data_IF_593192150654
#
_entry.id   IF_593192150654
#
_cell.length_a   1.000
_cell.length_b   1.000
_cell.length_c   1.000
_cell.angle_alpha   90.00
_cell.angle_beta   90.00
_cell.angle_gamma   90.00
#
_symmetry.space_group_name_H-M   'P 1'
#
loop_
_entity.id
_entity.type
_entity.pdbx_description
1 polymer ?
#
# COMPACT_ATOMS: atom_id res chain seq x y z
N UNK A 1 -12.64 -1.06 -0.09
CA UNK A 1 -11.49 -1.15 0.96
C UNK A 1 -10.95 0.08 1.53
N UNK A 2 -11.91 1.42 1.59
CA UNK A 2 -11.39 2.61 2.31
C UNK A 2 -11.95 2.19 3.65
N UNK A 3 -12.83 1.61 4.18
CA UNK A 3 -13.48 1.45 5.79
C UNK A 3 -11.89 0.65 7.03
N UNK A 4 -11.20 -0.07 6.18
CA UNK A 4 -10.27 -0.18 6.65
C UNK A 4 -8.94 0.60 6.85
N UNK A 5 -8.79 1.05 5.94
CA UNK A 5 -7.54 2.61 5.70
C UNK A 5 -8.56 3.63 6.89
N UNK A 6 -9.33 3.90 6.83
CA UNK A 6 -10.40 4.71 7.45
C UNK A 6 -9.91 4.61 9.23
N UNK A 7 -10.46 3.16 9.31
CA UNK A 7 -10.21 2.51 10.89
C UNK A 7 -9.06 2.61 11.72
N UNK A 8 -7.47 2.07 10.48
CA UNK A 8 -6.03 2.49 11.07
C UNK A 8 -6.14 4.01 11.22
N UNK A 9 -6.24 4.82 9.70
CA UNK A 9 -5.75 6.38 10.57
C UNK A 9 -6.42 7.01 11.66
N UNK A 10 -7.87 6.77 11.86
CA UNK A 10 -8.20 6.80 13.66
C UNK A 10 -7.84 6.81 14.70
N UNK A 11 -7.33 5.02 14.41
CA UNK A 11 -6.89 4.70 15.52
C UNK A 11 -5.10 5.25 15.78
N UNK A 12 -4.76 5.90 14.72
CA UNK A 12 -3.31 6.58 15.32
C UNK A 12 -3.71 7.79 15.36
N UNK A 13 -4.47 8.60 15.92
CA UNK A 13 -4.92 9.89 16.26
C UNK A 13 -4.67 10.98 15.13
N UNK A 14 -5.63 10.12 14.21
CA UNK A 14 -5.97 10.89 12.65
C UNK A 14 -4.85 11.39 11.80
N UNK A 15 -3.96 10.90 11.97
CA UNK A 15 -2.61 10.77 10.93
C UNK A 15 -1.62 9.92 11.00
N UNK A 16 -1.02 9.42 10.14
CA UNK A 16 0.35 8.03 10.09
C UNK A 16 1.19 9.02 9.18
N UNK A 17 1.38 10.41 9.13
CA UNK A 17 2.71 10.64 8.93
C UNK A 17 3.44 10.45 9.39
N UNK A 18 5.05 10.00 8.92
CA UNK A 18 6.23 9.70 9.79
C UNK A 18 6.23 8.55 10.69
N UNK A 19 5.08 7.81 11.14
CA UNK A 19 4.51 6.59 11.44
C UNK A 19 5.06 5.60 10.59
N UNK A 20 5.83 4.75 11.72
CA UNK A 20 6.27 3.04 11.18
C UNK A 20 5.14 1.87 11.06
N UNK A 21 4.90 1.50 10.22
CA UNK A 21 3.88 0.55 9.79
C UNK A 21 4.04 -0.37 9.14
N UNK A 22 3.92 -1.51 10.12
CA UNK A 22 4.30 -2.88 9.17
C UNK A 22 2.87 -3.55 8.64
N UNK A 23 3.25 -4.31 7.55
CA UNK A 23 2.28 -4.78 6.69
C UNK A 23 3.01 -6.26 6.26
N UNK A 24 1.87 -6.90 7.28
CA UNK A 24 2.25 -8.69 7.08
C UNK A 24 1.02 -9.05 5.88
N UNK A 25 1.97 -9.89 4.62
CA UNK A 25 1.09 -10.18 3.24
C UNK A 25 0.89 -8.98 2.28
N UNK A 26 1.13 -9.48 1.19
CA UNK A 26 1.22 -8.80 -0.10
C UNK A 26 0.14 -8.99 -1.13
N UNK A 27 0.44 -10.72 -0.84
CA UNK A 27 -0.53 -11.38 -1.87
C UNK A 27 -1.96 -11.74 -1.27
N UNK A 28 -2.72 -12.29 -2.68
CA UNK A 28 -4.47 -12.04 -2.36
C UNK A 28 -4.70 -12.82 -1.46
N UNK A 29 -3.90 -14.13 -1.40
CA UNK A 29 -4.50 -15.17 -0.48
C UNK A 29 -2.94 -15.83 -0.17
N UNK A 30 -3.07 -16.55 0.95
CA UNK A 30 -1.90 -17.68 1.03
C UNK A 30 -1.60 -18.44 0.08
N UNK A 31 -0.33 -19.36 0.44
CA UNK A 31 0.76 -20.17 -0.04
C UNK A 31 1.07 -19.43 -2.04
N UNK A 32 0.89 -18.09 -2.08
CA UNK A 32 0.63 -18.11 -3.47
C UNK A 32 1.85 -16.51 -3.58
N UNK A 33 2.53 -15.83 -4.71
CA UNK A 33 3.01 -14.95 -4.83
C UNK A 33 2.09 -14.18 -5.69
N UNK A 34 0.77 -14.29 -5.86
CA UNK A 34 -0.04 -14.00 -6.94
C UNK A 34 -0.26 -12.62 -6.25
N UNK A 35 -0.15 -11.45 -6.69
CA UNK A 35 -0.67 -9.66 -6.34
C UNK A 35 -1.75 -9.14 -7.09
N UNK A 36 -2.19 -9.87 -8.10
CA UNK A 36 -3.61 -8.86 -8.85
C UNK A 36 -4.57 -8.68 -7.82
N UNK A 37 -4.96 -7.72 -8.10
CA UNK A 37 -5.97 -7.53 -7.36
C UNK A 37 -5.89 -7.64 -5.51
N UNK A 38 -4.98 -7.89 -4.94
CA UNK A 38 -4.92 -7.83 -3.79
C UNK A 38 -5.27 -6.37 -3.25
N UNK A 39 -5.71 -6.85 -1.62
CA UNK A 39 -6.14 -5.45 -0.85
C UNK A 39 -5.04 -4.46 -0.23
N UNK A 40 -4.09 -5.00 -0.35
CA UNK A 40 -2.71 -4.88 -0.15
C UNK A 40 -2.42 -3.45 -0.79
N UNK A 41 -1.97 -3.85 -2.37
CA UNK A 41 -2.15 -2.55 -2.60
C UNK A 41 -2.30 -0.79 -2.81
N UNK A 42 -4.02 -1.51 -2.23
CA UNK A 42 -4.78 -0.08 -2.30
C UNK A 42 -4.88 0.52 -0.98
N UNK A 43 -4.54 -0.26 0.65
CA UNK A 43 -4.20 -0.16 1.46
C UNK A 43 -2.66 0.64 1.86
N UNK A 44 -1.70 -0.08 0.88
CA UNK A 44 -0.29 0.65 1.10
C UNK A 44 -0.16 2.22 0.16
N UNK A 45 -1.32 2.06 -0.78
CA UNK A 45 -1.01 3.02 -1.57
C UNK A 45 -1.85 4.50 -0.89
N UNK A 46 -2.94 3.90 0.13
CA UNK A 46 -3.32 4.97 0.74
C UNK A 46 -2.52 5.53 1.87
N UNK A 47 -1.78 5.04 2.62
CA UNK A 47 -0.93 4.99 4.00
C UNK A 47 0.32 5.65 3.33
N UNK A 48 0.45 5.06 1.95
CA UNK A 48 2.14 5.99 1.40
C UNK A 48 1.44 7.55 1.27
N UNK A 49 0.42 7.81 0.56
CA UNK A 49 -0.17 9.18 0.42
C UNK A 49 -0.37 10.47 1.34
N UNK A 50 -0.70 9.11 2.54
CA UNK A 50 -0.78 10.18 3.48
C UNK A 50 0.71 10.33 4.50
N UNK A 51 1.78 9.84 3.42
CA UNK A 51 3.22 9.72 4.58
C UNK A 51 3.64 8.97 5.26
N UNK A 52 3.15 7.74 5.74
CA UNK A 52 3.46 6.71 6.36
C UNK A 52 4.95 5.63 5.85
N UNK A 53 5.52 5.73 6.86
CA UNK A 53 7.59 4.64 6.65
C UNK A 53 6.52 3.13 6.82
N UNK A 54 6.20 2.69 5.49
CA UNK A 54 5.81 1.10 5.68
C UNK A 54 7.39 0.29 5.65
N UNK A 55 6.73 -1.10 6.26
CA UNK A 55 8.29 -2.04 6.14
C UNK A 55 6.69 -3.57 5.46
N UNK A 56 7.33 -3.69 4.40
CA UNK A 56 6.38 -4.92 3.90
C UNK A 56 7.50 -6.49 3.97
N UNK A 57 6.48 -7.49 4.19
CA UNK A 57 7.10 -8.42 4.36
C UNK A 57 5.78 -9.62 3.76
N UNK A 58 6.39 -10.13 2.93
CA UNK A 58 5.41 -11.63 2.24
C UNK A 58 6.43 -12.66 2.09
N UNK A 59 6.09 -13.99 2.56
CA UNK A 59 6.89 -14.77 2.00
C UNK A 59 6.95 -15.31 0.81
N UNK A 60 5.85 -15.24 -0.39
CA UNK A 60 5.80 -15.48 -1.32
C UNK A 60 5.50 -14.67 -2.50
N UNK A 61 6.11 -13.32 -1.74
CA UNK A 61 6.36 -12.48 -2.94
C UNK A 61 7.48 -11.36 -3.15
N UNK A 62 8.34 -11.66 -4.32
CA UNK A 62 9.30 -10.75 -4.24
C UNK A 62 9.14 -8.93 -4.07
N UNK A 63 10.17 -8.50 -3.59
CA UNK A 63 10.84 -7.13 -3.34
C UNK A 63 10.38 -6.05 -4.48
N UNK A 64 10.75 -7.00 -6.06
CA UNK A 64 10.31 -6.26 -7.23
C UNK A 64 8.91 -5.90 -7.65
N UNK A 65 8.57 -7.53 -7.18
CA UNK A 65 6.69 -7.47 -7.46
C UNK A 65 5.98 -6.35 -6.76
N UNK A 66 6.27 -6.13 -5.23
CA UNK A 66 6.18 -5.25 -4.44
C UNK A 66 6.10 -4.03 -4.77
N UNK A 67 7.51 -3.93 -5.09
CA UNK A 67 7.77 -2.26 -5.58
C UNK A 67 7.07 -1.88 -7.34
N UNK A 68 6.79 -2.67 -8.18
CA UNK A 68 6.43 -2.98 -9.31
C UNK A 68 4.89 -2.22 -9.11
N UNK A 69 4.16 -3.19 -8.46
CA UNK A 69 2.74 -2.97 -8.02
C UNK A 69 2.31 -1.80 -7.59
N UNK A 70 3.31 -1.20 -6.52
CA UNK A 70 3.14 -0.02 -5.89
C UNK A 70 3.28 1.62 -6.57
N UNK A 71 4.43 1.31 -7.78
CA UNK A 71 4.98 2.53 -8.89
C UNK A 71 3.59 2.46 -9.70
N UNK A 72 3.27 0.97 -10.21
CA UNK A 72 1.82 1.74 -11.39
C UNK A 72 0.59 2.08 -10.95
N UNK A 73 0.10 3.26 -11.65
CA UNK A 73 -1.01 4.07 -11.93
C UNK A 73 -2.24 3.42 -11.97
N UNK A 74 -2.90 3.02 -11.18
CA UNK A 74 -4.36 1.98 -11.14
C UNK A 74 -4.73 2.44 -12.58
N UNK A 75 -5.27 1.67 -13.36
CA UNK A 75 -5.98 2.48 -14.68
C UNK A 75 -7.36 3.01 -14.12
N UNK A 76 -7.81 4.39 -15.02
CA UNK A 76 -8.38 5.33 -14.23
C UNK A 76 -9.85 4.90 -14.55
N UNK A 77 -10.51 3.54 -15.12
CA UNK A 77 -11.21 3.43 -15.42
C UNK A 77 -12.32 2.69 -14.38
N UNK A 78 -11.67 2.34 -13.37
CA UNK A 78 -12.78 2.13 -11.89
C UNK A 78 -13.07 2.55 -10.91
N UNK A 79 -12.36 3.97 -11.27
CA UNK A 79 -12.21 5.06 -9.66
C UNK A 79 -13.18 6.52 -10.14
N UNK A 80 -14.04 7.04 -9.71
CA UNK A 80 -14.19 8.28 -9.47
C UNK A 80 -13.45 9.34 -8.95
N UNK A 81 -13.38 10.70 -10.19
CA UNK A 81 -12.21 10.98 -9.61
C UNK A 81 -11.27 11.52 -8.71
N UNK A 82 -12.00 11.63 -7.47
CA UNK A 82 -10.97 11.87 -6.28
C UNK A 82 -9.90 11.03 -5.57
N UNK A 83 -10.22 9.69 -6.44
CA UNK A 83 -8.60 8.77 -5.52
C UNK A 83 -7.55 9.33 -6.83
N UNK A 84 -7.71 9.61 -8.01
CA UNK A 84 -6.61 9.89 -8.41
C UNK A 84 -5.28 10.92 -8.16
N UNK A 85 -5.73 11.57 -6.99
CA UNK A 85 -4.51 12.08 -6.15
C UNK A 85 -4.34 11.38 -4.95
N UNK A 86 -4.22 10.19 -4.72
CA UNK A 86 -3.74 9.06 -3.78
C UNK A 86 -2.77 8.17 -4.64
N UNK A 87 -2.47 8.69 -5.87
CA UNK A 87 -1.19 7.08 -6.50
C UNK A 87 0.37 7.88 -5.56
N UNK A 88 0.88 7.09 -5.36
CA UNK A 88 2.08 7.58 -4.30
C UNK A 88 2.78 7.87 -5.67
N UNK A 89 3.83 8.94 -5.39
CA UNK A 89 4.91 10.20 -6.44
C UNK A 89 6.24 9.01 -5.93
N UNK A 90 6.76 9.26 -7.29
CA UNK A 90 8.23 8.51 -6.94
C UNK A 90 8.94 9.08 -5.74
N UNK A 91 8.13 10.45 -4.90
CA UNK A 91 8.82 10.50 -3.65
C UNK A 91 8.65 9.88 -2.41
N UNK A 92 7.54 8.91 -2.96
CA UNK A 92 6.57 8.44 -1.92
C UNK A 92 7.01 6.58 -1.32
N UNK A 93 7.96 6.54 -2.82
CA UNK A 93 8.31 4.86 -2.71
C UNK A 93 9.64 4.99 -1.48
N UNK A 94 10.25 5.91 -1.57
CA UNK A 94 11.33 6.01 -0.70
C UNK A 94 11.09 6.06 0.87
N UNK A 95 9.80 5.99 1.01
CA UNK A 95 9.14 5.39 2.16
C UNK A 95 8.99 4.31 2.35
N UNK A 96 9.17 3.49 1.53
CA UNK A 96 8.89 2.10 1.75
C UNK A 96 9.92 1.18 1.91
N UNK A 97 10.46 0.09 2.85
CA UNK A 97 11.43 -0.72 3.00
C UNK A 97 10.42 -2.40 2.59
N UNK A 98 11.16 -3.30 2.16
CA UNK A 98 10.43 -4.88 2.39
C UNK A 98 11.71 -5.43 2.93
N UNK A 99 11.39 -6.30 3.57
CA UNK A 99 11.93 -6.70 5.05
C UNK A 99 11.52 -8.58 4.69
N UNK A 100 12.72 -9.21 5.16
CA UNK A 100 12.65 -10.46 5.06
C UNK A 100 13.33 -11.11 6.06
#
# INVERSE_FOLDING_TARGET
KNRFVNRVVSSMFNTVANKKIAILGFAFKKDTGDTRETPAIDVCKGLLGDKANLSIYDPQVSEDQIRKDLSMKKFGWDHPGHLQLLSPSAGDIKQLSVVW
#
